data_IF_271840886010
#
_entry.id   IF_271840886010
#
_cell.length_a   1.000
_cell.length_b   1.000
_cell.length_c   1.000
_cell.angle_alpha   90.00
_cell.angle_beta   90.00
_cell.angle_gamma   90.00
#
_symmetry.space_group_name_H-M   'P 1'
#
loop_
_entity.id
_entity.type
_entity.pdbx_description
1 polymer ?
#
# COMPACT_ATOMS: atom_id res chain seq x y z
N UNK A 1 -13.67 0.75 -2.44
CA UNK A 1 -12.91 1.35 -0.98
C UNK A 1 -11.77 0.54 -0.84
N UNK A 2 -10.71 1.12 -0.49
CA UNK A 2 -9.22 0.76 -0.58
C UNK A 2 -9.03 -0.49 0.57
N UNK A 3 -8.17 -1.70 0.40
CA UNK A 3 -7.51 -2.44 0.63
C UNK A 3 -7.11 -2.02 1.99
N UNK A 4 -7.57 -1.50 2.97
CA UNK A 4 -6.78 -0.91 4.43
C UNK A 4 -6.88 -2.15 5.31
N UNK A 5 -6.32 -2.12 6.36
CA UNK A 5 -7.05 -3.34 7.95
C UNK A 5 -8.47 -2.33 8.12
N UNK A 6 -8.84 -3.28 9.02
CA UNK A 6 -10.49 -2.96 9.49
C UNK A 6 -10.15 -1.39 10.18
N UNK A 7 -8.86 -1.89 11.15
CA UNK A 7 -8.94 -0.28 11.93
C UNK A 7 -8.18 0.80 11.57
N UNK A 8 -7.97 2.07 11.59
CA UNK A 8 -6.64 3.07 11.53
C UNK A 8 -7.39 3.76 12.94
N UNK A 9 -5.95 3.29 13.62
CA UNK A 9 -5.80 3.61 14.92
C UNK A 9 -7.20 3.75 15.68
N UNK A 10 -8.03 4.74 16.34
CA UNK A 10 -9.15 4.45 16.90
C UNK A 10 -10.36 4.86 15.89
N UNK A 11 -9.63 4.78 14.72
CA UNK A 11 -11.49 4.43 13.96
C UNK A 11 -11.79 3.49 13.21
N UNK A 12 -12.50 2.48 13.25
CA UNK A 12 -12.59 1.19 12.75
C UNK A 12 -13.98 1.38 11.96
N UNK A 13 -13.62 -0.19 10.98
CA UNK A 13 -15.15 -0.27 10.14
C UNK A 13 -16.24 -1.14 10.82
N UNK A 14 -17.22 -0.72 10.43
CA UNK A 14 -18.52 -1.20 10.97
C UNK A 14 -18.27 -3.05 10.69
N UNK A 15 -18.76 -3.86 11.44
CA UNK A 15 -17.99 -5.35 11.23
C UNK A 15 -19.15 -5.63 9.74
N UNK A 16 -19.85 -4.94 9.66
CA UNK A 16 -21.16 -5.78 8.28
C UNK A 16 -20.56 -5.12 7.34
N UNK A 17 -19.75 -3.68 6.77
CA UNK A 17 -19.04 -2.97 6.06
C UNK A 17 -17.65 -4.31 5.92
N UNK A 18 -16.86 -4.26 6.80
CA UNK A 18 -15.57 -5.41 7.17
C UNK A 18 -15.91 -6.59 5.92
N UNK A 19 -16.72 -7.29 6.58
CA UNK A 19 -16.95 -8.59 5.93
C UNK A 19 -17.46 -8.23 4.35
N UNK A 20 -18.64 -7.42 4.36
CA UNK A 20 -19.14 -7.41 2.73
C UNK A 20 -17.69 -6.61 1.90
N UNK A 21 -16.29 -5.88 2.25
CA UNK A 21 -15.12 -5.78 1.61
C UNK A 21 -14.16 -6.60 1.52
N UNK A 22 -14.36 -7.64 2.45
CA UNK A 22 -13.69 -8.90 2.28
C UNK A 22 -13.88 -9.95 1.18
N UNK A 23 -15.19 -9.94 0.55
CA UNK A 23 -16.18 -11.04 -0.48
C UNK A 23 -16.44 -9.95 -1.65
N UNK A 24 -16.01 -8.66 -1.58
CA UNK A 24 -16.53 -8.09 -3.07
C UNK A 24 -15.56 -7.97 -4.13
N UNK A 25 -15.70 -7.46 -5.31
CA UNK A 25 -15.19 -7.37 -6.52
C UNK A 25 -13.58 -6.64 -5.72
N UNK A 26 -12.54 -7.13 -6.33
CA UNK A 26 -11.48 -6.24 -5.90
C UNK A 26 -10.70 -6.27 -7.11
N UNK A 27 -9.84 -5.17 -7.17
CA UNK A 27 -8.91 -4.09 -8.13
C UNK A 27 -7.55 -4.37 -7.44
N UNK A 28 -6.60 -4.61 -8.21
CA UNK A 28 -5.28 -4.76 -7.99
C UNK A 28 -4.49 -3.72 -8.91
N UNK A 29 -3.67 -3.08 -8.40
CA UNK A 29 -3.23 -1.39 -8.81
C UNK A 29 -1.89 -1.92 -9.03
N UNK A 30 -1.48 -2.10 -9.95
CA UNK A 30 0.14 -2.21 -10.43
C UNK A 30 0.84 -1.07 -10.68
N UNK A 31 1.70 -0.19 -10.26
CA UNK A 31 2.31 0.69 -10.52
C UNK A 31 3.90 0.31 -10.36
N UNK A 32 4.93 1.16 -11.70
CA UNK A 32 6.29 0.66 -11.27
C UNK A 32 6.72 1.78 -9.98
N UNK A 33 7.52 0.91 -9.43
CA UNK A 33 8.44 0.91 -8.05
C UNK A 33 9.03 2.26 -8.15
N UNK A 34 9.39 2.81 -8.63
CA UNK A 34 9.92 4.17 -8.96
C UNK A 34 9.14 4.78 -8.68
N UNK A 35 7.73 5.20 -9.29
CA UNK A 35 7.34 5.99 -9.06
C UNK A 35 6.49 6.14 -7.77
N UNK A 36 5.93 5.05 -7.15
CA UNK A 36 6.10 4.71 -5.90
C UNK A 36 6.57 5.07 -4.95
N UNK A 37 8.17 4.78 -5.23
CA UNK A 37 9.43 5.54 -3.84
C UNK A 37 9.33 7.20 -4.10
N UNK A 38 8.98 7.79 -5.51
CA UNK A 38 8.72 9.33 -5.43
C UNK A 38 7.56 9.77 -4.87
N UNK A 39 6.27 9.01 -5.65
CA UNK A 39 5.06 9.67 -4.44
C UNK A 39 5.57 9.81 -2.90
N UNK A 40 5.70 8.46 -2.45
CA UNK A 40 5.85 8.23 -0.82
C UNK A 40 6.73 9.33 -0.66
N UNK A 41 7.99 9.68 -1.15
CA UNK A 41 8.68 10.43 -0.39
C UNK A 41 8.35 11.69 -1.04
N UNK A 42 7.76 12.15 -1.84
CA UNK A 42 6.90 13.73 -1.86
C UNK A 42 5.77 13.68 -1.07
N UNK A 43 4.97 12.41 -0.29
CA UNK A 43 3.97 12.81 0.36
C UNK A 43 4.61 12.94 1.90
N UNK A 44 5.85 12.21 2.01
CA UNK A 44 6.68 12.36 3.53
C UNK A 44 7.58 13.63 4.14
N UNK A 45 7.77 14.05 2.44
CA UNK A 45 9.04 14.84 2.83
C UNK A 45 9.16 16.12 3.57
N UNK A 46 8.16 16.53 4.60
CA UNK A 46 7.51 17.62 5.34
C UNK A 46 8.30 17.11 6.60
N UNK A 47 8.48 16.11 6.91
CA UNK A 47 8.61 15.24 8.27
C UNK A 47 9.80 15.45 8.79
N UNK A 48 10.40 15.31 9.78
CA UNK A 48 11.11 15.41 10.14
C UNK A 48 12.13 13.86 10.25
N UNK A 49 13.38 13.72 10.30
CA UNK A 49 13.95 12.18 9.77
C UNK A 49 13.88 11.46 11.43
N UNK A 50 13.71 12.00 12.24
CA UNK A 50 13.84 11.43 13.28
C UNK A 50 12.22 10.66 13.62
N UNK A 51 11.23 11.41 13.17
CA UNK A 51 9.63 11.34 13.28
C UNK A 51 9.43 9.77 12.28
N UNK A 52 10.17 10.05 10.97
CA UNK A 52 10.35 8.89 10.10
C UNK A 52 11.08 7.29 11.06
N UNK A 53 11.93 7.48 11.53
CA UNK A 53 12.50 6.72 11.86
C UNK A 53 12.05 6.07 13.37
N UNK A 54 11.08 6.84 14.10
CA UNK A 54 10.38 6.38 15.11
C UNK A 54 9.34 5.45 14.69
N UNK A 55 8.66 5.68 13.58
CA UNK A 55 7.66 4.91 13.20
C UNK A 55 8.36 3.64 12.76
N UNK A 56 9.04 3.79 11.52
CA UNK A 56 9.97 2.68 11.51
C UNK A 56 10.09 1.43 12.12
N UNK A 57 10.74 2.08 13.82
CA UNK A 57 11.19 1.34 14.65
C UNK A 57 9.71 0.63 15.16
N UNK A 58 8.45 1.03 15.57
CA UNK A 58 7.73 0.20 15.20
C UNK A 58 7.13 -1.06 14.70
N UNK A 59 8.11 -0.45 13.26
CA UNK A 59 7.90 -2.35 12.70
C UNK A 59 8.34 -3.08 12.81
N UNK A 60 9.80 -3.22 13.80
CA UNK A 60 10.63 -3.99 13.89
C UNK A 60 10.20 -5.56 13.76
N UNK A 61 9.59 -5.63 15.04
CA UNK A 61 9.05 -7.20 14.88
C UNK A 61 8.31 -8.18 13.79
N UNK A 62 8.11 -7.05 12.86
CA UNK A 62 7.01 -7.19 11.34
C UNK A 62 8.47 -7.58 10.06
N UNK A 63 9.46 -6.51 10.61
CA UNK A 63 9.81 -6.14 9.09
C UNK A 63 11.39 -6.77 9.24
N UNK A 64 11.62 -7.06 10.61
CA UNK A 64 12.82 -7.57 11.43
C UNK A 64 13.91 -6.61 11.24
N UNK A 65 14.45 -6.63 12.67
CA UNK A 65 15.56 -6.13 12.88
C UNK A 65 16.56 -5.52 12.14
N UNK A 66 17.24 -6.57 10.90
CA UNK A 66 18.54 -5.81 9.87
C UNK A 66 17.62 -4.95 8.74
N UNK A 67 16.40 -5.09 8.50
CA UNK A 67 15.70 -4.28 7.58
C UNK A 67 15.34 -2.65 8.36
N UNK A 68 14.81 -2.77 9.73
CA UNK A 68 14.50 -1.86 10.13
C UNK A 68 15.53 -0.75 10.48
N UNK A 69 16.84 -1.55 10.67
CA UNK A 69 18.35 -0.73 10.84
C UNK A 69 18.79 -0.03 9.25
N UNK A 70 18.91 -0.80 8.48
CA UNK A 70 18.89 -0.42 6.74
C UNK A 70 18.21 0.90 6.48
N UNK A 71 16.53 0.53 6.95
CA UNK A 71 16.28 1.84 6.22
C UNK A 71 16.46 3.11 7.09
N UNK A 72 16.41 2.80 8.37
CA UNK A 72 16.66 3.80 9.38
C UNK A 72 18.43 4.31 9.21
N UNK A 73 19.25 4.05 8.68
CA UNK A 73 20.62 4.06 8.59
C UNK A 73 20.33 4.94 7.00
N UNK A 74 19.78 4.83 6.11
CA UNK A 74 19.17 5.11 4.51
C UNK A 74 18.79 6.84 5.25
N UNK A 75 17.51 7.09 6.10
CA UNK A 75 17.42 7.95 6.38
C UNK A 75 17.96 9.52 7.10
N UNK A 76 19.34 8.38 8.01
CA UNK A 76 20.16 9.16 8.50
C UNK A 76 21.12 9.53 7.49
N UNK A 77 21.54 8.90 6.34
CA UNK A 77 22.29 9.16 5.39
C UNK A 77 21.76 10.74 4.01
N UNK A 78 20.48 11.08 4.57
CA UNK A 78 19.63 11.39 3.36
C UNK A 78 19.11 10.67 2.28
N UNK A 79 19.27 9.46 2.40
CA UNK A 79 18.24 9.10 1.40
C UNK A 79 16.70 8.65 1.70
N UNK A 80 15.39 9.30 1.86
CA UNK A 80 14.69 8.59 2.02
C UNK A 80 13.91 7.51 1.19
N UNK A 81 14.72 7.74 -0.10
CA UNK A 81 13.96 6.68 -1.30
C UNK A 81 14.82 5.37 -0.94
N UNK A 82 15.74 5.04 -0.45
CA UNK A 82 16.04 3.56 -0.01
C UNK A 82 15.64 2.93 0.98
N UNK A 83 14.94 4.36 1.94
CA UNK A 83 14.22 3.40 3.41
C UNK A 83 12.84 3.32 2.52
N UNK A 84 12.45 4.08 1.59
CA UNK A 84 11.16 3.90 1.48
C UNK A 84 11.10 2.13 0.57
N UNK A 85 12.06 2.06 -0.30
CA UNK A 85 12.20 0.75 -1.24
C UNK A 85 12.14 -0.40 -0.14
N UNK A 86 13.14 0.05 1.18
CA UNK A 86 12.93 -1.69 2.11
C UNK A 86 11.60 -1.93 2.89
N UNK A 87 10.69 -0.59 2.81
CA UNK A 87 9.55 -0.60 3.27
C UNK A 87 8.71 -0.84 2.30
N UNK A 88 8.28 -0.41 1.10
CA UNK A 88 7.65 -1.46 0.09
C UNK A 88 8.41 -2.60 -0.28
N UNK A 89 9.04 -3.52 -0.04
CA UNK A 89 9.73 -4.22 0.06
C UNK A 89 9.37 -5.53 0.67
N UNK A 90 8.74 -5.32 1.84
CA UNK A 90 7.95 -5.82 2.97
C UNK A 90 6.32 -5.62 2.44
N UNK A 91 5.68 -4.22 2.63
CA UNK A 91 4.43 -4.51 2.12
C UNK A 91 3.94 -4.87 0.83
N UNK A 92 4.45 -4.75 -0.49
CA UNK A 92 4.39 -5.99 -1.22
C UNK A 92 4.34 -7.46 -1.03
N UNK A 93 5.28 -7.85 -0.13
CA UNK A 93 5.07 -9.52 0.61
C UNK A 93 4.15 -9.45 1.25
N UNK A 94 3.48 -8.27 2.57
CA UNK A 94 2.49 -8.91 2.81
C UNK A 94 1.21 -8.81 1.86
N UNK A 95 1.09 -7.75 1.38
CA UNK A 95 -0.24 -7.45 0.20
C UNK A 95 -0.44 -9.24 -0.85
N UNK A 96 0.99 -9.55 -1.42
CA UNK A 96 0.71 -10.79 -1.68
C UNK A 96 0.36 -12.26 -0.72
N UNK A 97 0.66 -12.32 0.52
CA UNK A 97 0.16 -12.77 1.43
C UNK A 97 -1.49 -12.88 1.94
N UNK A 98 -1.77 -11.91 1.40
CA UNK A 98 -3.46 -11.15 2.07
C UNK A 98 -4.53 -11.71 0.67
N UNK A 99 -3.72 -11.31 -0.32
CA UNK A 99 -4.01 -11.55 -2.01
C UNK A 99 -4.25 -13.08 -2.16
N UNK A 100 -3.34 -13.69 -1.59
CA UNK A 100 -3.19 -15.31 -2.02
C UNK A 100 -4.41 -16.36 -0.75
N UNK A 101 -5.01 -15.37 0.23
CA UNK A 101 -6.01 -15.79 1.15
C UNK A 101 -7.37 -15.15 0.99
N UNK A 102 -7.25 -14.43 -0.26
CA UNK A 102 -8.79 -13.34 -0.68
C UNK A 102 -9.63 -14.33 -0.66
N UNK A 103 -10.72 -14.27 -0.18
CA UNK A 103 -12.23 -14.30 -0.78
C UNK A 103 -13.35 -13.47 -1.76
N UNK A 104 -12.38 -12.52 -2.29
CA UNK A 104 -13.10 -11.61 -3.44
C UNK A 104 -13.49 -12.50 -4.20
N UNK A 105 -15.29 -12.02 -4.56
CA UNK A 105 -15.66 -12.57 -5.54
C UNK A 105 -15.13 -12.60 -6.85
N UNK A 106 -14.69 -11.44 -7.07
CA UNK A 106 -13.55 -11.48 -8.36
C UNK A 106 -12.48 -10.79 -8.06
N UNK A 107 -11.23 -11.16 -8.90
CA UNK A 107 -9.98 -10.63 -8.65
C UNK A 107 -9.38 -9.93 -10.17
N UNK A 108 -9.91 -8.73 -10.07
CA UNK A 108 -8.46 -7.90 -11.42
C UNK A 108 -7.54 -7.03 -11.66
N UNK A 109 -6.38 -7.24 -11.99
CA UNK A 109 -5.45 -6.28 -12.13
C UNK A 109 -4.91 -5.30 -13.07
N UNK A 110 -4.83 -4.40 -12.86
CA UNK A 110 -4.39 -3.24 -13.25
C UNK A 110 -3.14 -2.88 -13.31
N UNK A 111 -2.55 -3.14 -14.83
CA UNK A 111 -1.04 -2.44 -14.76
C UNK A 111 -0.73 -1.22 -15.17
N UNK A 112 -0.61 -0.44 -14.77
CA UNK A 112 -0.41 0.76 -15.44
C UNK A 112 1.14 1.28 -15.70
N UNK A 113 2.13 2.11 -16.28
CA UNK A 113 3.09 2.59 -16.86
C UNK A 113 3.70 4.06 -16.14
N UNK A 114 2.91 4.09 -15.79
CA UNK A 114 3.07 5.90 -14.59
C UNK A 114 2.16 5.30 -13.77
N UNK A 115 2.61 6.69 -12.10
CA UNK A 115 1.09 6.86 -11.37
C UNK A 115 0.37 8.04 -11.77
N UNK A 116 -0.25 8.25 -12.68
CA UNK A 116 -1.39 9.29 -12.94
C UNK A 116 -2.85 8.70 -12.23
N UNK A 117 -2.80 9.68 -11.07
CA UNK A 117 -4.83 9.41 -10.39
C UNK A 117 -5.54 9.42 -11.66
N UNK A 118 -5.59 10.28 -12.34
CA UNK A 118 -6.89 10.64 -13.33
C UNK A 118 -6.72 9.79 -13.86
N UNK A 119 -5.42 9.46 -14.67
CA UNK A 119 -5.92 8.26 -15.66
C UNK A 119 -6.15 6.96 -15.16
N UNK A 120 -5.50 6.15 -13.93
CA UNK A 120 -5.96 5.50 -13.03
C UNK A 120 -7.56 5.47 -12.93
N UNK A 121 -7.92 6.21 -12.57
CA UNK A 121 -9.45 6.56 -11.65
C UNK A 121 -10.06 6.68 -12.92
N UNK A 122 -10.00 6.81 -13.93
CA UNK A 122 -10.69 6.31 -15.57
C UNK A 122 -10.86 5.08 -15.83
N UNK A 123 -9.49 4.35 -16.15
CA UNK A 123 -9.28 3.20 -16.21
C UNK A 123 -10.28 2.19 -14.96
N UNK A 124 -10.04 2.64 -13.68
CA UNK A 124 -10.92 1.74 -13.17
C UNK A 124 -12.55 1.85 -13.04
N UNK A 125 -12.88 3.01 -12.68
CA UNK A 125 -14.16 3.25 -13.32
C UNK A 125 -14.70 2.37 -14.44
N UNK A 126 -14.18 2.53 -15.77
CA UNK A 126 -14.46 1.51 -17.31
C UNK A 126 -14.40 0.23 -16.53
N UNK A 127 -13.45 -0.15 -15.99
CA UNK A 127 -13.22 -1.61 -15.35
C UNK A 127 -14.37 -2.06 -14.64
N UNK A 128 -15.27 -1.40 -13.79
CA UNK A 128 -15.88 -1.43 -13.09
C UNK A 128 -18.05 -1.44 -14.09
N UNK A 129 -17.67 -0.01 -14.81
CA UNK A 129 -18.64 -0.58 -15.22
C UNK A 129 -19.62 -1.57 -16.71
N UNK A 130 -18.55 -2.47 -16.89
CA UNK A 130 -18.49 -3.50 -17.94
C UNK A 130 -19.12 -4.88 -17.92
N UNK A 131 -19.29 -4.84 -16.71
CA UNK A 131 -19.82 -6.18 -16.14
C UNK A 131 -21.51 -5.91 -15.62
N UNK A 132 -21.95 -6.93 -16.84
CA UNK A 132 -23.91 -6.49 -16.24
C UNK A 132 -24.01 -7.23 -14.82
N UNK A 133 -24.53 -6.13 -14.18
CA UNK A 133 -25.44 -6.62 -12.80
C UNK A 133 -26.01 -7.59 -13.23
N UNK A 134 -26.01 -8.83 -12.41
CA UNK A 134 -27.05 -9.72 -12.56
C UNK A 134 -28.16 -9.52 -11.77
#
# INVERSE_FOLDING_TARGET
IEDESQAIGRCRLPEAVWRWKQTARFHIVEVPDEDRVRYLCGGYAGHPPHMLAERIETLRKRLGGNRVKDAIEALDAGDPAAACRVLLAYYDKAYRHCLARTEAAELRTHRFQSLDPAAMAAALAAAYGTTPMI
#
